data_IF_897081954950
#
_entry.id   IF_897081954950
#
_cell.length_a   1.000
_cell.length_b   1.000
_cell.length_c   1.000
_cell.angle_alpha   90.00
_cell.angle_beta   90.00
_cell.angle_gamma   90.00
#
_symmetry.space_group_name_H-M   'P 1'
#
loop_
_entity.id
_entity.type
_entity.pdbx_description
1 polymer ?
#
# COMPACT_ATOMS: atom_id res chain seq x y z
N UNK A 1 22.39 -14.30 9.83
CA UNK A 1 21.22 -14.84 8.76
C UNK A 1 20.76 -13.91 8.28
N UNK A 2 20.64 -13.50 7.14
CA UNK A 2 20.04 -12.27 6.57
C UNK A 2 18.45 -12.55 6.67
N UNK A 3 17.76 -11.41 6.47
CA UNK A 3 16.43 -11.28 6.25
C UNK A 3 15.76 -11.66 4.74
N UNK A 4 15.27 -12.48 4.53
CA UNK A 4 14.63 -12.68 3.15
C UNK A 4 13.33 -12.42 3.09
N UNK A 5 12.75 -11.62 1.73
CA UNK A 5 11.53 -11.25 1.63
C UNK A 5 11.78 -11.88 -0.07
N UNK A 6 10.39 -11.96 0.09
CA UNK A 6 9.52 -12.98 -0.99
C UNK A 6 8.64 -12.30 -2.03
N UNK A 7 8.60 -11.80 -3.24
CA UNK A 7 7.61 -11.47 -4.21
C UNK A 7 7.90 -9.79 -3.73
N UNK A 8 9.07 -9.30 -4.18
CA UNK A 8 9.30 -7.88 -3.66
C UNK A 8 8.65 -6.57 -4.63
N UNK A 9 8.02 -7.06 -5.84
CA UNK A 9 6.84 -6.55 -6.44
C UNK A 9 5.66 -6.22 -6.11
N UNK A 10 5.41 -6.75 -4.95
CA UNK A 10 3.74 -7.02 -4.87
C UNK A 10 3.52 -5.95 -3.65
N UNK A 11 2.71 -5.46 -3.69
CA UNK A 11 2.18 -4.63 -2.27
C UNK A 11 2.07 -4.31 -1.32
N UNK A 12 1.65 -5.46 -1.12
CA UNK A 12 1.57 -6.72 0.47
C UNK A 12 3.13 -6.22 0.48
N UNK A 13 4.20 -6.86 -0.12
CA UNK A 13 5.80 -7.01 0.28
C UNK A 13 6.17 -6.34 0.27
N UNK A 14 6.05 -4.36 0.02
CA UNK A 14 6.42 -3.21 -0.21
C UNK A 14 6.12 -2.76 1.16
N UNK A 15 5.29 -3.22 1.97
CA UNK A 15 5.18 -2.56 3.77
C UNK A 15 6.64 -3.37 4.31
N UNK A 16 6.45 -4.19 3.89
CA UNK A 16 7.91 -4.89 4.80
C UNK A 16 8.88 -4.44 4.22
N UNK A 17 9.38 -4.42 3.21
CA UNK A 17 10.35 -3.83 3.00
C UNK A 17 10.67 -1.84 3.05
N UNK A 18 9.43 -1.67 3.15
CA UNK A 18 9.68 0.09 3.52
C UNK A 18 10.00 0.10 5.01
N UNK A 19 9.92 -0.82 5.60
CA UNK A 19 9.73 -0.69 7.26
C UNK A 19 11.32 -1.17 7.11
N UNK A 20 11.96 -2.60 6.71
CA UNK A 20 13.74 -2.97 6.49
C UNK A 20 14.20 -1.62 6.28
N UNK A 21 13.43 -0.99 5.52
CA UNK A 21 14.25 0.65 4.63
C UNK A 21 14.82 1.32 6.13
N UNK A 22 13.13 1.60 6.34
CA UNK A 22 13.07 2.64 7.59
C UNK A 22 14.23 2.41 8.69
N UNK A 23 14.39 1.22 8.75
CA UNK A 23 15.06 0.31 10.41
C UNK A 23 16.61 0.47 9.48
N UNK A 24 16.73 0.65 8.39
CA UNK A 24 18.94 0.53 7.97
C UNK A 24 18.97 -1.40 8.16
N UNK A 25 17.71 -2.07 7.93
CA UNK A 25 18.12 -3.43 7.97
C UNK A 25 18.51 -4.58 6.73
N UNK A 26 19.30 -4.80 6.73
CA UNK A 26 19.71 -5.36 5.65
C UNK A 26 19.32 -6.49 5.15
N UNK A 27 18.49 -6.93 4.03
CA UNK A 27 17.48 -7.79 3.50
C UNK A 27 18.30 -8.74 1.93
N UNK A 28 17.14 -9.25 2.09
CA UNK A 28 17.89 -10.24 0.36
C UNK A 28 16.48 -10.50 -0.14
N UNK A 29 16.02 -10.33 -1.51
CA UNK A 29 15.47 -10.45 -2.00
C UNK A 29 14.75 -12.04 -3.10
N UNK A 30 13.84 -12.55 -2.65
CA UNK A 30 13.18 -13.54 -3.74
C UNK A 30 12.35 -13.14 -4.51
N UNK A 31 12.62 -13.45 -5.80
CA UNK A 31 11.55 -13.34 -6.78
C UNK A 31 10.42 -14.10 -6.26
N UNK A 32 9.20 -13.85 -7.11
CA UNK A 32 8.24 -14.86 -6.92
C UNK A 32 6.98 -14.24 -7.70
N UNK A 33 6.43 -15.45 -9.04
CA UNK A 33 5.82 -15.08 -9.96
C UNK A 33 4.51 -15.53 -9.92
N UNK A 34 3.67 -14.68 -9.40
CA UNK A 34 2.65 -14.70 -8.61
C UNK A 34 1.09 -15.41 -10.07
N UNK A 35 1.67 -14.48 -11.19
CA UNK A 35 1.07 -14.98 -12.22
C UNK A 35 1.56 -16.20 -13.08
N UNK A 36 2.46 -16.94 -12.82
CA UNK A 36 2.87 -18.00 -12.83
C UNK A 36 2.18 -19.14 -11.81
N UNK A 37 1.72 -19.14 -11.21
CA UNK A 37 1.01 -19.91 -10.37
C UNK A 37 2.00 -20.35 -9.29
N UNK A 38 3.30 -19.49 -9.14
CA UNK A 38 4.45 -19.94 -8.01
C UNK A 38 3.99 -19.90 -6.83
N UNK A 39 2.64 -19.12 -6.55
CA UNK A 39 2.25 -18.83 -5.17
C UNK A 39 0.90 -20.12 -4.92
N UNK A 40 0.78 -20.52 -5.95
CA UNK A 40 -0.45 -21.49 -5.68
C UNK A 40 0.12 -23.09 -6.00
N UNK A 41 -0.14 -23.15 -4.47
CA UNK A 41 -0.05 -24.53 -3.92
C UNK A 41 -1.89 -24.95 -3.67
N UNK A 42 -1.86 -26.13 -3.91
CA UNK A 42 -3.48 -26.42 -4.27
C UNK A 42 -4.65 -25.99 -2.94
N UNK A 43 -3.66 -25.77 -2.19
CA UNK A 43 -4.12 -25.09 -1.00
C UNK A 43 -4.75 -23.35 -1.04
N UNK A 44 -4.12 -22.78 -2.17
CA UNK A 44 -4.29 -21.32 -1.73
C UNK A 44 -5.26 -21.23 -2.97
N UNK A 45 -5.22 -21.86 -4.01
CA UNK A 45 -6.53 -21.66 -4.98
C UNK A 45 -7.97 -22.02 -4.62
N UNK A 46 -8.19 -22.54 -3.80
CA UNK A 46 -9.41 -22.48 -3.10
C UNK A 46 -10.00 -20.86 -2.29
N UNK A 47 -8.80 -19.92 -2.31
CA UNK A 47 -9.11 -18.84 -1.14
C UNK A 47 -9.27 -17.51 -2.29
N UNK A 48 -8.71 -17.65 -3.40
CA UNK A 48 -8.00 -16.79 -4.21
C UNK A 48 -9.04 -16.73 -5.44
N UNK A 49 -9.97 -16.91 -5.65
CA UNK A 49 -10.34 -16.75 -7.12
C UNK A 49 -10.19 -15.88 -8.34
N UNK A 50 -9.57 -15.46 -9.34
CA UNK A 50 -9.73 -14.64 -10.18
C UNK A 50 -10.95 -13.99 -10.69
N UNK A 51 -10.83 -13.01 -9.65
CA UNK A 51 -12.57 -12.43 -9.77
C UNK A 51 -12.16 -11.41 -10.90
N UNK A 52 -13.24 -11.46 -11.86
CA UNK A 52 -13.83 -10.53 -12.91
C UNK A 52 -13.87 -9.02 -12.07
N UNK A 53 -13.95 -8.14 -12.52
CA UNK A 53 -13.99 -6.47 -12.02
C UNK A 53 -15.51 -6.74 -11.50
N UNK A 54 -16.70 -6.13 -10.60
CA UNK A 54 -17.60 -6.30 -10.32
C UNK A 54 -17.83 -4.80 -9.87
N UNK A 55 -18.74 -4.30 -11.01
CA UNK A 55 -18.56 -2.75 -11.04
C UNK A 55 -19.97 -2.42 -9.87
N UNK A 56 -20.30 -3.16 -9.43
CA UNK A 56 -21.58 -3.09 -8.34
C UNK A 56 -20.70 -3.01 -7.28
N UNK A 57 -20.11 -3.93 -6.95
CA UNK A 57 -18.83 -4.14 -5.60
C UNK A 57 -17.97 -2.96 -6.07
N UNK A 58 -17.50 -2.55 -6.37
CA UNK A 58 -16.17 -1.62 -7.06
C UNK A 58 -16.86 -0.38 -6.37
N UNK A 59 -17.77 0.12 -6.62
CA UNK A 59 -19.22 1.79 -6.31
C UNK A 59 -19.32 1.53 -4.85
N UNK A 60 -19.89 -0.15 -4.32
CA UNK A 60 -19.96 -0.32 -2.70
C UNK A 60 -18.84 -0.18 -1.52
N UNK A 61 -17.43 -0.64 -2.56
CA UNK A 61 -16.52 -0.69 -1.82
C UNK A 61 -15.80 0.77 -1.65
N UNK A 62 -15.62 1.47 -2.92
CA UNK A 62 -15.31 2.94 -3.07
C UNK A 62 -16.32 3.91 -1.88
N UNK A 63 -18.02 3.79 -1.87
CA UNK A 63 -18.24 4.32 -1.14
C UNK A 63 -17.81 3.85 0.49
N UNK A 64 -17.71 2.73 0.79
CA UNK A 64 -17.02 2.13 1.91
C UNK A 64 -15.65 2.93 2.66
N UNK A 65 -14.79 3.06 1.31
CA UNK A 65 -13.60 3.31 1.65
C UNK A 65 -13.65 5.42 1.88
N UNK A 66 -14.80 5.77 1.32
CA UNK A 66 -15.02 7.37 0.87
C UNK A 66 -15.35 7.63 2.55
N UNK A 67 -15.88 7.27 3.69
CA UNK A 67 -16.05 7.08 4.60
C UNK A 67 -15.40 6.67 5.46
N UNK A 68 -14.29 5.81 5.67
CA UNK A 68 -13.00 5.79 6.11
C UNK A 68 -12.34 6.87 5.98
N UNK A 69 -11.86 7.34 4.61
CA UNK A 69 -11.14 8.39 4.49
C UNK A 69 -11.98 9.81 5.27
N UNK A 70 -12.76 9.82 5.83
CA UNK A 70 -13.61 10.98 6.05
C UNK A 70 -13.47 10.96 7.73
N UNK A 71 -13.63 9.55 8.16
CA UNK A 71 -12.97 9.38 9.41
C UNK A 71 -11.41 9.76 9.80
N UNK A 72 -10.66 9.59 8.46
CA UNK A 72 -9.06 9.85 8.51
C UNK A 72 -8.49 11.09 8.71
N UNK A 73 -9.98 12.11 7.60
CA UNK A 73 -9.59 13.54 7.36
C UNK A 73 -9.93 14.58 8.85
N UNK A 74 -10.87 13.70 9.42
CA UNK A 74 -11.37 14.51 11.26
C UNK A 74 -10.02 13.87 12.13
N UNK A 75 -9.40 12.61 11.84
CA UNK A 75 -8.11 12.84 13.01
C UNK A 75 -7.00 13.23 12.57
N UNK A 76 -6.62 13.92 11.24
CA UNK A 76 -5.48 13.87 10.39
C UNK A 76 -5.73 15.11 10.56
N UNK A 77 -6.77 16.30 10.76
CA UNK A 77 -7.20 17.51 10.69
C UNK A 77 -6.44 18.08 12.62
N UNK A 78 -6.31 17.08 13.38
CA UNK A 78 -6.12 17.12 15.04
C UNK A 78 -4.42 16.14 15.17
N UNK A 79 -4.04 16.01 14.05
CA UNK A 79 -2.63 15.02 14.37
C UNK A 79 -2.19 14.91 13.42
N UNK A 80 -0.84 14.59 12.88
CA UNK A 80 0.07 14.84 12.05
C UNK A 80 0.12 13.41 11.25
N UNK A 81 -0.02 12.35 11.83
CA UNK A 81 -0.07 11.14 11.42
C UNK A 81 -1.65 10.27 12.08
N UNK A 82 -1.60 9.24 11.48
CA UNK A 82 -2.40 8.40 12.37
C UNK A 82 -2.37 8.03 13.28
N UNK A 83 -0.97 8.23 13.95
CA UNK A 83 -1.03 6.91 15.78
C UNK A 83 -0.73 8.43 16.34
N UNK A 84 -0.46 9.99 16.28
CA UNK A 84 0.18 10.85 16.61
C UNK A 84 0.95 11.66 15.58
N UNK A 85 1.95 12.51 16.72
CA UNK A 85 2.75 13.63 16.17
C UNK A 85 4.13 13.15 15.24
N UNK A 86 4.24 11.48 15.23
CA UNK A 86 5.30 10.91 14.74
C UNK A 86 4.91 10.00 14.05
N UNK A 87 5.72 9.78 12.77
CA UNK A 87 5.42 8.64 11.68
C UNK A 87 5.51 7.37 12.24
N UNK A 88 4.82 6.10 11.82
CA UNK A 88 4.72 4.82 11.91
C UNK A 88 4.34 3.98 11.47
N UNK A 89 3.85 2.79 11.46
CA UNK A 89 3.48 1.67 11.40
C UNK A 89 2.39 1.89 10.38
N UNK A 90 1.46 2.62 11.57
CA UNK A 90 0.04 2.51 10.96
C UNK A 90 -0.22 3.56 9.88
N UNK A 91 0.63 4.63 9.54
CA UNK A 91 0.80 5.39 8.29
C UNK A 91 1.66 4.43 7.16
N UNK A 92 2.82 3.95 7.36
CA UNK A 92 3.65 3.39 6.70
C UNK A 92 2.64 2.18 5.34
N UNK A 93 1.81 1.20 6.37
CA UNK A 93 0.70 0.31 6.02
C UNK A 93 0.02 0.67 5.06
N UNK A 94 -0.41 2.04 4.43
CA UNK A 94 -1.32 2.61 3.67
C UNK A 94 -0.59 3.03 2.28
N UNK A 95 1.11 2.74 2.24
CA UNK A 95 1.52 3.63 1.47
C UNK A 95 1.58 2.69 0.25
N UNK A 96 1.14 0.64 0.33
CA UNK A 96 1.09 0.52 -1.35
C UNK A 96 0.48 0.38 -2.15
N UNK A 97 -1.15 0.24 -1.19
CA UNK A 97 -2.47 0.50 -1.74
C UNK A 97 -2.95 1.99 -2.24
N UNK A 98 -2.37 2.42 -1.64
CA UNK A 98 -2.58 4.43 -1.83
C UNK A 98 -2.34 4.56 -2.66
N UNK A 99 -0.79 4.23 -3.12
CA UNK A 99 -0.15 4.39 -4.26
C UNK A 99 -0.97 4.06 -5.48
N UNK A 100 -1.71 3.21 -5.94
CA UNK A 100 -2.29 2.11 -6.82
C UNK A 100 -3.73 3.20 -7.17
N UNK A 101 -4.14 3.79 -6.03
CA UNK A 101 -5.33 4.36 -5.53
C UNK A 101 -4.76 6.01 -6.59
N UNK A 102 -3.38 6.22 -6.11
CA UNK A 102 -3.45 8.04 -6.74
C UNK A 102 -2.60 7.69 -8.16
N UNK A 103 -2.29 6.50 -8.47
CA UNK A 103 -1.16 6.56 -9.70
C UNK A 103 -1.63 5.60 -10.76
N UNK A 104 -2.64 4.03 -11.02
CA UNK A 104 -3.09 3.49 -11.68
C UNK A 104 -4.64 3.26 -11.04
N UNK A 105 -5.07 3.55 -10.60
CA UNK A 105 -6.93 3.65 -10.17
C UNK A 105 -7.46 4.56 -10.45
N UNK A 106 -7.04 5.64 -11.27
CA UNK A 106 -8.22 6.52 -11.55
C UNK A 106 -8.40 6.84 -10.31
N UNK A 107 -8.33 6.91 -9.11
CA UNK A 107 -9.13 7.66 -7.84
C UNK A 107 -8.70 8.22 -7.00
N UNK A 108 -7.62 9.11 -7.59
CA UNK A 108 -6.85 9.96 -6.56
C UNK A 108 -7.61 11.03 -6.15
N UNK A 109 -8.64 11.31 -6.46
CA UNK A 109 -9.63 12.66 -5.49
C UNK A 109 -10.08 11.94 -4.33
N UNK A 110 -10.15 10.22 -4.63
CA UNK A 110 -10.47 9.91 -2.48
C UNK A 110 -9.63 10.30 -2.12
N UNK A 111 -8.27 10.85 -2.44
CA UNK A 111 -7.21 11.38 -1.18
C UNK A 111 -7.06 13.01 -1.01
N UNK A 112 -6.78 13.61 -2.77
CA UNK A 112 -6.78 14.80 -3.25
C UNK A 112 -8.48 15.31 -2.70
N UNK A 113 -9.05 15.07 -2.22
CA UNK A 113 -10.32 16.22 -2.13
C UNK A 113 -10.53 16.42 -0.61
N UNK A 114 -9.35 15.34 0.40
CA UNK A 114 -9.67 15.93 1.64
C UNK A 114 -8.48 16.24 2.07
N UNK A 115 -8.41 17.43 2.57
CA UNK A 115 -7.37 18.68 2.71
C UNK A 115 -5.81 17.62 3.80
N UNK A 116 -6.86 17.46 4.38
CA UNK A 116 -5.87 16.67 6.08
C UNK A 116 -4.84 15.44 5.35
N UNK A 117 -6.19 14.42 4.43
CA UNK A 117 -5.33 13.07 3.98
C UNK A 117 -4.46 13.34 3.09
N UNK A 118 -4.93 14.40 2.13
CA UNK A 118 -3.66 14.63 1.12
C UNK A 118 -2.33 15.25 1.72
N UNK A 119 -2.69 16.18 2.36
CA UNK A 119 -1.75 16.65 3.11
C UNK A 119 -1.01 15.63 4.00
N UNK A 120 -1.50 14.41 4.50
CA UNK A 120 -0.78 13.79 4.92
C UNK A 120 -0.28 12.60 3.82
N UNK A 121 -1.19 12.14 3.04
CA UNK A 121 -0.23 11.15 2.22
C UNK A 121 0.70 11.92 1.28
N UNK A 122 0.90 13.17 0.98
CA UNK A 122 1.96 13.48 0.37
C UNK A 122 3.49 13.97 1.24
N UNK A 123 3.31 14.09 2.59
CA UNK A 123 3.96 13.56 3.89
C UNK A 123 4.74 12.45 3.22
N UNK A 124 3.90 11.29 4.28
CA UNK A 124 4.24 10.14 3.99
C UNK A 124 5.02 9.43 2.54
N UNK A 125 4.35 9.12 1.41
CA UNK A 125 4.49 9.04 0.31
C UNK A 125 5.62 10.08 -0.31
N UNK A 126 6.38 10.97 -0.08
CA UNK A 126 7.16 11.34 -0.27
C UNK A 126 8.73 11.26 0.50
N UNK A 127 8.23 10.05 1.46
CA UNK A 127 9.70 9.76 2.11
C UNK A 127 10.61 9.08 1.48
N UNK A 128 12.18 9.50 1.74
CA UNK A 128 12.79 8.73 0.47
C UNK A 128 13.22 7.11 0.48
N UNK A 129 12.75 6.52 1.83
CA UNK A 129 11.99 4.70 2.09
C UNK A 129 10.87 4.63 1.08
N UNK A 130 10.72 5.23 1.01
CA UNK A 130 9.32 5.09 -0.32
C UNK A 130 9.54 5.18 -1.67
N UNK A 131 10.00 6.24 -1.71
CA UNK A 131 10.54 6.48 -3.48
C UNK A 131 11.89 5.33 -3.90
N UNK A 132 12.57 4.97 -2.68
CA UNK A 132 13.64 4.04 -2.82
C UNK A 132 12.99 2.54 -3.13
N UNK A 133 11.76 2.21 -2.74
CA UNK A 133 10.83 1.07 -2.74
C UNK A 133 10.71 1.32 -4.08
N UNK A 134 9.87 1.91 -4.98
CA UNK A 134 9.34 2.56 -6.11
C UNK A 134 10.03 2.27 -6.83
N UNK A 135 11.72 2.88 -6.80
CA UNK A 135 12.68 2.65 -7.59
C UNK A 135 13.12 1.19 -8.07
N UNK A 136 12.84 0.64 -7.12
CA UNK A 136 13.86 -0.94 -6.71
C UNK A 136 13.18 -2.09 -7.23
N UNK A 137 11.34 -1.36 -7.10
CA UNK A 137 10.39 -2.62 -7.14
C UNK A 137 9.37 -2.16 -7.50
N UNK A 138 9.10 -1.76 -9.00
CA UNK A 138 8.59 -0.85 -9.98
C UNK A 138 6.77 -2.23 -10.21
N UNK A 139 6.07 -2.00 -9.49
CA UNK A 139 4.81 -3.03 -10.15
C UNK A 139 5.25 -3.66 -11.13
N UNK A 140 4.88 -5.12 -11.25
CA UNK A 140 4.47 -5.96 -12.30
C UNK A 140 3.65 -5.30 -13.22
N UNK A 141 4.44 -5.25 -14.73
CA UNK A 141 3.84 -5.01 -15.58
C UNK A 141 3.25 -6.26 -16.40
#
# INVERSE_FOLDING_TARGET
MVVKVYGPAYASTKRVITCLIEKEIEYEVVDVNVFKGENTTPHYLQLQTRCNPDQKRIKEDEEKLARVLDVYEQRLSTSKYLAGESFSLADLSHLPFGHYLVTSLGKEYMIRDRKHVSRWWDDISNRPSWKKVLQLYPPPV
#
